data_IF_640015682013
#
_entry.id   IF_640015682013
#
_cell.length_a   1.000
_cell.length_b   1.000
_cell.length_c   1.000
_cell.angle_alpha   90.00
_cell.angle_beta   90.00
_cell.angle_gamma   90.00
#
_symmetry.space_group_name_H-M   'P 1'
#
loop_
_entity.id
_entity.type
_entity.pdbx_description
1 polymer ?
#
# COMPACT_ATOMS: atom_id res chain seq x y z
N UNK A 1 -19.27 -0.06 7.77
CA UNK A 1 -18.96 0.69 6.87
C UNK A 1 -18.97 1.09 6.43
N UNK A 2 -18.64 1.61 6.85
CA UNK A 2 -18.79 2.08 5.98
C UNK A 2 -18.90 2.52 4.61
N UNK A 3 -19.84 2.69 4.35
CA UNK A 3 -19.73 2.75 3.12
C UNK A 3 -18.49 3.76 2.40
N UNK A 4 -18.21 3.41 1.56
CA UNK A 4 -17.26 4.37 1.47
C UNK A 4 -17.54 5.19 -0.04
N UNK A 5 -16.99 6.04 0.01
CA UNK A 5 -17.39 7.56 -0.90
C UNK A 5 -17.18 6.69 -1.85
N UNK A 6 -17.44 7.08 -3.14
CA UNK A 6 -16.79 6.27 -4.69
C UNK A 6 -16.31 7.22 -4.78
N UNK A 7 -14.93 6.80 -5.43
CA UNK A 7 -13.69 7.61 -5.94
C UNK A 7 -14.08 8.13 -7.36
N UNK A 8 -13.74 9.26 -7.77
CA UNK A 8 -13.59 9.81 -9.22
C UNK A 8 -12.66 8.65 -9.60
N UNK A 9 -12.32 9.18 -10.99
CA UNK A 9 -11.34 7.75 -11.77
C UNK A 9 -10.21 8.71 -11.78
N UNK A 10 -10.11 9.61 -11.72
CA UNK A 10 -8.88 10.60 -11.50
C UNK A 10 -8.19 9.77 -9.81
N UNK A 11 -9.16 9.70 -8.99
CA UNK A 11 -8.69 9.77 -7.38
C UNK A 11 -8.43 8.29 -7.04
N UNK A 12 -9.34 7.58 -8.04
CA UNK A 12 -8.87 6.18 -8.44
C UNK A 12 -7.68 5.76 -8.34
N UNK A 13 -6.87 6.29 -9.55
CA UNK A 13 -6.00 5.79 -10.57
C UNK A 13 -4.93 6.58 -9.46
N UNK A 14 -4.94 7.59 -8.62
CA UNK A 14 -3.70 8.32 -7.58
C UNK A 14 -3.69 7.25 -6.24
N UNK A 15 -4.78 6.31 -5.96
CA UNK A 15 -4.90 5.51 -4.94
C UNK A 15 -4.10 4.22 -5.38
N UNK A 16 -4.47 3.90 -6.17
CA UNK A 16 -4.01 2.75 -6.92
C UNK A 16 -2.46 2.51 -7.29
N UNK A 17 -1.87 3.68 -7.98
CA UNK A 17 -0.72 4.00 -8.20
C UNK A 17 0.32 4.27 -6.81
N UNK A 18 -0.14 4.74 -5.83
CA UNK A 18 -0.07 5.31 -4.53
C UNK A 18 0.10 3.75 -3.79
N UNK A 19 -0.74 2.73 -3.75
CA UNK A 19 -0.93 1.61 -3.46
C UNK A 19 0.61 0.63 -3.72
N UNK A 20 0.59 0.67 -5.36
CA UNK A 20 1.49 -0.12 -5.98
C UNK A 20 2.88 0.39 -5.54
N UNK A 21 3.39 2.15 -5.84
CA UNK A 21 4.46 2.73 -4.90
C UNK A 21 5.16 2.24 -3.47
N UNK A 22 3.96 2.39 -2.37
CA UNK A 22 4.02 1.69 -1.44
C UNK A 22 4.30 0.21 -1.69
N UNK A 23 3.90 -0.85 -2.05
CA UNK A 23 4.02 -2.02 -2.37
C UNK A 23 5.48 -2.07 -2.79
N UNK A 24 5.53 -1.38 -3.46
CA UNK A 24 7.31 -1.77 -4.57
C UNK A 24 8.09 -1.14 -3.65
N UNK A 25 8.13 -0.07 -2.86
CA UNK A 25 9.11 0.82 -2.32
C UNK A 25 9.42 -0.39 -0.81
N UNK A 26 8.36 -1.00 -0.26
CA UNK A 26 7.98 -2.23 1.09
C UNK A 26 9.38 -3.17 0.70
N UNK A 27 8.56 -3.46 -0.85
CA UNK A 27 9.57 -5.23 -1.17
C UNK A 27 11.35 -4.75 -1.54
N UNK A 28 11.52 -3.63 -1.65
CA UNK A 28 13.14 -2.57 -1.68
C UNK A 28 13.36 -2.87 -0.62
N UNK A 29 12.89 -2.25 0.20
CA UNK A 29 14.02 -2.38 1.63
C UNK A 29 13.86 -3.47 2.07
N UNK A 30 13.01 -4.46 1.80
CA UNK A 30 13.44 -6.04 2.07
C UNK A 30 14.57 -6.87 1.40
N UNK A 31 14.59 -5.99 0.29
CA UNK A 31 15.28 -7.09 -0.88
C UNK A 31 17.06 -6.18 -0.28
N UNK A 32 16.90 -4.89 -0.08
CA UNK A 32 17.68 -3.94 0.30
C UNK A 32 18.67 -4.54 2.06
N UNK A 33 17.64 -5.29 2.65
CA UNK A 33 18.23 -5.62 3.80
C UNK A 33 17.64 -4.72 5.27
N UNK A 34 17.13 -3.52 4.92
CA UNK A 34 16.62 -2.57 5.26
C UNK A 34 15.54 -3.15 6.65
N UNK A 35 14.98 -4.25 6.18
CA UNK A 35 13.68 -4.49 7.11
C UNK A 35 13.64 -6.00 6.83
N UNK A 36 13.22 -6.52 7.88
CA UNK A 36 13.34 -8.23 8.04
C UNK A 36 11.95 -8.19 7.45
N UNK A 37 11.53 -10.02 6.82
CA UNK A 37 10.51 -10.73 6.54
C UNK A 37 9.24 -9.89 7.17
N UNK A 38 9.55 -10.17 8.31
CA UNK A 38 8.85 -10.04 9.53
C UNK A 38 7.93 -8.55 9.55
N UNK A 39 9.07 -7.72 9.40
CA UNK A 39 8.23 -6.23 9.29
C UNK A 39 8.15 -6.27 7.78
N UNK A 40 8.63 -6.33 6.55
CA UNK A 40 7.94 -6.12 5.44
C UNK A 40 6.59 -6.83 5.46
N UNK A 41 6.41 -8.05 6.28
CA UNK A 41 4.67 -8.62 5.84
C UNK A 41 3.69 -7.68 6.70
N UNK A 42 4.45 -6.99 8.19
CA UNK A 42 3.45 -6.21 8.50
C UNK A 42 3.09 -4.97 7.82
N UNK A 43 4.17 -4.35 7.37
CA UNK A 43 4.01 -3.43 6.16
C UNK A 43 3.15 -3.79 5.08
N UNK A 44 3.08 -4.64 4.80
CA UNK A 44 1.88 -4.92 3.61
C UNK A 44 0.75 -4.97 4.43
N UNK A 45 0.48 -5.44 5.53
CA UNK A 45 -0.98 -5.07 5.50
C UNK A 45 -1.68 -4.24 6.20
N UNK A 46 -0.15 -3.00 7.02
CA UNK A 46 -0.47 -1.81 6.54
C UNK A 46 -1.06 -0.98 5.98
N UNK A 47 -0.25 -1.13 4.44
CA UNK A 47 -0.48 -0.65 3.24
C UNK A 47 -1.38 -0.65 2.62
N UNK A 48 -2.21 -2.30 3.06
CA UNK A 48 -3.53 -2.66 2.65
C UNK A 48 -4.75 -2.04 2.99
N UNK A 49 -4.11 -1.70 4.64
CA UNK A 49 -5.49 -1.45 5.07
C UNK A 49 -5.83 0.33 4.77
N UNK A 50 -4.17 1.20 4.93
CA UNK A 50 -4.24 2.49 4.70
C UNK A 50 -4.97 2.86 2.87
N UNK A 51 -4.45 2.08 1.72
CA UNK A 51 -5.06 2.31 0.96
C UNK A 51 -5.88 1.15 0.32
N UNK A 52 -7.07 1.03 1.27
CA UNK A 52 -8.37 0.98 0.40
C UNK A 52 -9.49 1.87 0.16
N UNK A 53 -10.00 1.72 -1.05
CA UNK A 53 -10.55 2.06 -2.00
C UNK A 53 -11.71 1.59 -2.42
#
# INVERSE_FOLDING_TARGET
>A
MTKTKKLSNEELRRHVAKHIWLMYYNEYLFQQGVITEDARNRMKIKIDRVCQY
#
